data_IF_138748627177
#
_entry.id   IF_138748627177
#
_cell.length_a   1.000
_cell.length_b   1.000
_cell.length_c   1.000
_cell.angle_alpha   90.00
_cell.angle_beta   90.00
_cell.angle_gamma   90.00
#
_symmetry.space_group_name_H-M   'P 1'
#
loop_
_entity.id
_entity.type
_entity.pdbx_description
1 polymer ?
#
# COMPACT_ATOMS: atom_id res chain seq x y z
N UNK A 1 29.55 -17.55 -44.45
CA UNK A 1 31.73 -17.74 -44.99
C UNK A 1 32.17 -16.44 -44.52
N UNK A 2 32.85 -16.35 -43.34
CA UNK A 2 34.00 -15.61 -43.12
C UNK A 2 35.12 -15.93 -44.24
N UNK A 3 35.42 -15.73 -45.14
CA UNK A 3 36.88 -15.81 -45.87
C UNK A 3 37.86 -15.10 -44.86
N UNK A 4 38.93 -15.56 -44.60
CA UNK A 4 40.30 -14.99 -43.77
C UNK A 4 40.91 -14.32 -44.88
N UNK A 5 40.84 -12.56 -44.96
CA UNK A 5 41.01 -11.95 -45.83
C UNK A 5 42.30 -11.28 -45.29
N UNK A 6 43.62 -11.79 -45.59
CA UNK A 6 44.73 -11.46 -45.36
C UNK A 6 44.87 -9.58 -45.60
N UNK A 7 44.85 -8.89 -44.76
CA UNK A 7 44.81 -7.83 -44.95
C UNK A 7 46.75 -7.23 -44.95
N UNK A 8 46.98 -6.38 -46.07
CA UNK A 8 48.29 -5.74 -46.42
C UNK A 8 49.72 -6.60 -46.80
N UNK A 9 49.28 -7.56 -47.30
CA UNK A 9 50.68 -8.50 -47.91
C UNK A 9 51.25 -8.14 -48.84
N UNK A 10 50.74 -7.34 -49.52
CA UNK A 10 51.60 -6.25 -50.82
C UNK A 10 51.87 -5.23 -50.98
N UNK A 11 51.17 -4.21 -49.61
CA UNK A 11 51.76 -2.86 -49.31
C UNK A 11 52.20 -2.88 -47.96
N UNK A 12 51.85 -3.63 -47.13
CA UNK A 12 51.90 -3.34 -45.21
C UNK A 12 51.14 -2.39 -44.97
N UNK A 13 50.02 -1.99 -45.52
CA UNK A 13 49.49 -0.78 -44.67
C UNK A 13 48.25 -2.00 -44.19
N UNK A 14 48.00 -1.29 -42.33
CA UNK A 14 46.49 -2.10 -42.13
C UNK A 14 45.60 -1.37 -42.77
N UNK A 15 44.53 -2.07 -44.08
CA UNK A 15 43.55 -1.43 -44.02
C UNK A 15 42.41 -1.55 -43.35
N UNK A 16 42.26 -2.81 -42.56
CA UNK A 16 41.62 -2.96 -41.39
C UNK A 16 41.18 -1.34 -40.57
N UNK A 17 42.20 -1.29 -39.71
CA UNK A 17 42.19 0.16 -39.83
C UNK A 17 42.40 1.45 -39.47
N UNK A 18 42.58 1.78 -41.22
CA UNK A 18 41.94 2.69 -42.20
C UNK A 18 40.48 2.44 -42.05
N UNK A 19 39.58 1.60 -42.64
CA UNK A 19 38.24 1.39 -42.53
C UNK A 19 37.74 1.67 -41.33
N UNK A 20 37.82 0.89 -40.22
CA UNK A 20 37.66 1.22 -39.05
C UNK A 20 37.63 2.77 -38.33
N UNK A 21 39.08 3.62 -39.12
CA UNK A 21 38.92 5.04 -38.39
C UNK A 21 38.16 5.89 -39.43
N UNK A 22 38.07 5.82 -40.56
CA UNK A 22 36.85 6.09 -41.51
C UNK A 22 35.53 5.92 -41.05
N UNK A 23 35.36 4.64 -40.68
CA UNK A 23 33.73 4.59 -40.11
C UNK A 23 33.46 5.16 -38.85
N UNK A 24 34.88 5.34 -38.12
CA UNK A 24 34.26 5.85 -36.85
C UNK A 24 33.73 7.55 -36.91
N UNK A 25 33.92 7.81 -37.81
CA UNK A 25 33.83 9.22 -38.01
C UNK A 25 32.47 8.93 -38.67
N UNK A 26 31.84 8.41 -39.64
CA UNK A 26 30.82 8.08 -40.11
C UNK A 26 29.61 7.67 -39.53
N UNK A 27 30.16 7.29 -38.43
CA UNK A 27 29.07 6.37 -37.16
C UNK A 27 28.70 7.74 -36.00
N UNK A 28 29.18 8.99 -36.01
CA UNK A 28 29.24 10.32 -35.44
C UNK A 28 27.62 10.36 -35.39
N UNK A 29 27.23 10.98 -36.42
CA UNK A 29 25.91 11.18 -36.66
C UNK A 29 24.59 10.23 -36.01
N UNK A 30 24.73 8.82 -36.34
CA UNK A 30 23.81 7.88 -35.79
C UNK A 30 24.68 8.03 -34.23
N UNK A 31 25.62 8.11 -33.58
CA UNK A 31 25.65 8.29 -31.86
C UNK A 31 24.86 9.53 -31.69
N UNK A 32 24.61 10.60 -32.29
CA UNK A 32 23.69 11.44 -32.22
C UNK A 32 22.54 11.63 -31.46
N UNK A 33 22.16 10.87 -33.00
CA UNK A 33 20.46 10.21 -32.94
C UNK A 33 20.58 9.45 -30.93
N UNK A 34 20.82 8.25 -31.52
CA UNK A 34 20.88 7.39 -30.33
C UNK A 34 20.54 8.64 -29.41
N UNK A 35 21.80 9.11 -28.78
CA UNK A 35 21.58 10.08 -28.05
C UNK A 35 20.64 10.95 -27.70
N UNK A 36 19.91 11.10 -28.79
CA UNK A 36 18.77 12.10 -29.02
C UNK A 36 17.41 10.82 -27.81
N UNK A 37 17.50 9.79 -28.73
CA UNK A 37 16.50 8.98 -28.26
C UNK A 37 16.43 8.91 -26.70
N UNK A 38 17.92 8.59 -26.18
CA UNK A 38 17.62 8.74 -24.83
C UNK A 38 17.52 9.79 -23.94
N UNK A 39 17.35 10.79 -24.99
CA UNK A 39 17.26 12.00 -23.90
C UNK A 39 15.40 12.19 -23.72
N UNK A 40 14.99 12.12 -24.92
CA UNK A 40 13.58 11.63 -25.12
C UNK A 40 12.90 10.79 -24.26
N UNK A 41 13.32 9.06 -24.23
CA UNK A 41 12.63 8.19 -23.21
C UNK A 41 12.90 8.43 -22.14
N UNK A 42 14.09 9.24 -21.61
CA UNK A 42 14.25 9.85 -20.36
C UNK A 42 12.85 11.10 -20.07
N UNK A 43 12.47 12.11 -20.99
CA UNK A 43 11.54 13.14 -21.05
C UNK A 43 10.57 11.98 -20.53
N UNK A 44 10.19 11.10 -21.42
CA UNK A 44 8.91 10.36 -21.61
C UNK A 44 8.45 9.73 -19.87
N UNK A 45 9.46 8.70 -19.31
CA UNK A 45 10.22 8.25 -18.21
C UNK A 45 9.51 9.14 -16.84
N UNK A 46 10.16 10.48 -17.36
CA UNK A 46 10.13 11.78 -16.09
C UNK A 46 8.66 12.15 -16.42
N UNK A 47 8.14 12.06 -17.39
CA UNK A 47 6.28 12.75 -17.60
C UNK A 47 5.31 11.74 -16.92
N UNK A 48 5.97 10.65 -17.35
CA UNK A 48 5.15 9.99 -16.51
C UNK A 48 4.95 9.67 -15.24
N UNK A 49 6.14 9.86 -14.72
CA UNK A 49 6.51 9.83 -13.17
C UNK A 49 5.62 10.82 -12.79
N UNK A 50 6.01 12.36 -13.18
CA UNK A 50 5.37 13.09 -12.48
C UNK A 50 3.96 13.14 -12.59
N UNK A 51 3.21 12.91 -14.10
CA UNK A 51 1.69 11.95 -13.97
C UNK A 51 0.99 11.18 -12.70
N UNK A 52 1.31 10.14 -12.54
CA UNK A 52 1.26 8.93 -11.24
C UNK A 52 1.31 9.83 -10.53
N UNK A 53 2.26 10.46 -10.09
CA UNK A 53 2.61 11.55 -8.55
C UNK A 53 1.07 12.59 -8.47
N UNK A 54 0.82 12.98 -9.60
CA UNK A 54 -0.34 13.87 -9.56
C UNK A 54 -1.71 12.82 -9.71
N UNK A 55 -1.84 11.60 -10.26
CA UNK A 55 -3.13 10.88 -10.23
C UNK A 55 -3.07 10.74 -8.62
N UNK A 56 -1.98 10.03 -7.75
CA UNK A 56 -2.34 9.46 -6.71
C UNK A 56 -2.19 11.09 -5.75
N UNK A 57 -2.00 12.11 -6.01
CA UNK A 57 -2.03 13.01 -5.36
C UNK A 57 -3.73 13.63 -5.40
N UNK A 58 -4.51 13.50 -6.55
CA UNK A 58 -5.52 13.73 -6.63
C UNK A 58 -6.75 12.86 -6.00
N UNK A 59 -6.06 11.37 -6.52
CA UNK A 59 -6.67 10.87 -5.36
C UNK A 59 -6.91 11.02 -3.78
N UNK A 60 -5.60 11.28 -2.94
CA UNK A 60 -5.78 12.01 -1.73
C UNK A 60 -6.22 12.71 -1.98
N UNK A 61 -6.82 13.83 -2.62
CA UNK A 61 -7.52 15.13 -2.58
C UNK A 61 -8.98 14.77 -2.50
N UNK A 62 -9.18 13.78 -3.75
CA UNK A 62 -10.82 13.41 -3.56
C UNK A 62 -11.29 12.96 -2.28
N UNK A 63 -10.45 12.46 -1.41
CA UNK A 63 -10.74 11.95 -0.19
C UNK A 63 -10.94 12.56 1.22
N UNK A 64 -10.48 13.90 0.74
CA UNK A 64 -10.84 14.57 1.70
C UNK A 64 -12.14 15.47 1.97
N UNK A 65 -12.83 15.20 0.46
CA UNK A 65 -14.13 15.54 0.53
C UNK A 65 -15.25 14.40 0.23
N UNK A 66 -14.67 13.34 0.44
CA UNK A 66 -15.73 12.15 0.68
C UNK A 66 -16.35 11.62 1.48
N UNK A 67 -18.05 10.98 1.30
CA UNK A 67 -19.08 10.98 2.63
C UNK A 67 -17.86 10.39 3.53
N UNK A 68 -17.14 9.08 2.72
CA UNK A 68 -16.75 8.07 4.00
C UNK A 68 -15.79 8.45 4.85
N UNK A 69 -15.26 9.41 4.67
CA UNK A 69 -14.16 10.57 5.89
C UNK A 69 -15.11 11.08 7.13
N UNK A 70 -16.14 11.36 6.57
CA UNK A 70 -16.81 12.57 7.48
C UNK A 70 -18.23 11.69 8.07
N UNK A 71 -18.10 10.38 7.55
CA UNK A 71 -19.01 9.70 8.32
C UNK A 71 -19.41 9.88 9.90
N UNK A 72 -20.55 10.27 10.90
CA UNK A 72 -20.08 10.11 11.99
C UNK A 72 -20.06 8.79 12.50
N UNK A 73 -19.48 8.46 13.04
CA UNK A 73 -18.82 7.22 14.22
C UNK A 73 -19.22 7.59 15.89
N UNK A 74 -19.95 6.66 16.51
CA UNK A 74 -19.75 6.55 17.86
C UNK A 74 -18.90 5.69 18.68
N UNK A 75 -18.46 5.92 19.93
CA UNK A 75 -17.52 5.42 20.53
C UNK A 75 -18.07 4.40 21.53
N UNK A 76 -17.61 3.64 22.11
CA UNK A 76 -18.45 3.42 23.98
C UNK A 76 -16.56 3.06 24.26
N UNK A 77 -16.87 3.60 25.49
CA UNK A 77 -16.02 3.41 26.48
C UNK A 77 -16.45 3.42 27.83
N UNK A 78 -15.44 2.30 28.69
CA UNK A 78 -15.37 1.63 29.96
C UNK A 78 -15.19 2.52 31.18
N UNK A 79 -15.18 3.10 32.32
CA UNK A 79 -14.27 3.66 33.28
C UNK A 79 -13.21 3.25 34.38
N UNK A 80 -13.76 1.32 34.01
CA UNK A 80 -13.31 0.44 34.96
C UNK A 80 -13.15 -0.92 33.96
N UNK A 81 -12.14 -1.31 33.07
CA UNK A 81 -12.14 -2.75 32.23
C UNK A 81 -11.38 -3.54 32.98
N UNK A 82 -11.26 -3.55 34.53
CA UNK A 82 -11.09 -4.63 35.02
C UNK A 82 -12.71 -5.32 35.87
N UNK A 83 -13.45 -4.53 35.74
CA UNK A 83 -15.46 -4.95 35.88
C UNK A 83 -15.98 -5.10 34.84
N UNK A 84 -15.90 -4.54 33.48
CA UNK A 84 -16.16 -4.86 32.36
C UNK A 84 -15.97 -3.68 31.06
N UNK A 85 -15.82 -4.13 30.01
CA UNK A 85 -15.70 -3.59 28.46
C UNK A 85 -16.99 -3.06 27.94
N UNK A 86 -16.61 -2.29 26.59
CA UNK A 86 -18.10 -1.91 26.26
C UNK A 86 -17.86 -1.77 24.25
N UNK A 87 -18.37 -1.74 23.53
CA UNK A 87 -17.90 -1.62 22.09
C UNK A 87 -19.10 -1.64 21.32
N UNK A 88 -19.17 -0.73 20.30
CA UNK A 88 -20.42 -0.60 19.85
C UNK A 88 -20.06 -1.80 18.57
N UNK A 89 -21.73 -2.04 17.99
CA UNK A 89 -21.68 -3.18 17.28
C UNK A 89 -22.84 -2.26 15.96
N UNK A 90 -23.65 -1.32 16.73
CA UNK A 90 -24.40 -0.47 14.91
C UNK A 90 -24.68 0.83 16.09
N UNK A 91 -25.18 1.94 15.03
CA UNK A 91 -26.26 2.88 15.95
C UNK A 91 -26.86 2.68 17.83
N UNK A 92 -26.49 3.07 18.38
CA UNK A 92 -26.40 3.25 19.63
C UNK A 92 -26.79 4.77 20.48
N UNK A 93 -28.28 4.76 21.32
CA UNK A 93 -28.19 5.73 21.84
C UNK A 93 -27.18 5.98 22.93
N UNK A 94 -26.78 7.58 22.61
CA UNK A 94 -25.70 8.12 23.23
C UNK A 94 -26.22 8.47 24.45
N UNK A 95 -25.21 7.96 25.63
CA UNK A 95 -25.58 8.45 27.17
C UNK A 95 -24.34 7.05 28.29
N UNK A 96 -24.42 7.34 29.16
CA UNK A 96 -23.61 6.53 30.14
C UNK A 96 -24.55 5.49 30.69
N UNK A 97 -24.21 4.19 30.90
CA UNK A 97 -25.30 2.85 31.30
C UNK A 97 -24.42 2.52 32.72
N UNK A 98 -25.00 2.60 33.58
CA UNK A 98 -24.52 2.23 35.18
C UNK A 98 -25.03 0.51 35.07
N UNK A 99 -23.86 0.18 35.24
CA UNK A 99 -23.41 -1.64 34.95
C UNK A 99 -22.92 -2.37 36.42
N UNK A 100 -23.49 -2.60 37.25
CA UNK A 100 -23.46 -3.38 38.51
C UNK A 100 -23.31 -5.22 38.14
N UNK A 101 -21.79 -5.38 38.18
CA UNK A 101 -21.90 -7.25 37.89
C UNK A 101 -22.11 -7.71 39.45
N UNK A 102 -23.27 -8.66 39.37
CA UNK A 102 -22.98 -9.14 41.08
C UNK A 102 -22.67 -10.70 40.86
N UNK A 103 -22.44 -11.26 40.02
CA UNK A 103 -22.07 -12.64 39.20
C UNK A 103 -21.73 -12.76 38.21
N UNK A 104 -20.06 -13.73 37.88
CA UNK A 104 -20.06 -13.69 36.08
C UNK A 104 -20.52 -15.22 36.05
N UNK A 105 -20.79 -15.49 34.56
CA UNK A 105 -21.57 -16.82 34.00
C UNK A 105 -19.94 -17.67 34.40
N UNK A 106 -20.52 -18.75 34.73
CA UNK A 106 -19.27 -19.93 34.46
C UNK A 106 -19.65 -21.11 33.84
N UNK A 107 -19.01 -22.11 33.11
CA UNK A 107 -19.49 -22.96 32.81
C UNK A 107 -19.09 -24.06 33.87
N UNK A 108 -19.92 -25.43 34.01
CA UNK A 108 -19.73 -26.45 34.46
C UNK A 108 -18.65 -27.72 34.40
N UNK A 109 -18.31 -27.71 35.58
CA UNK A 109 -17.24 -29.26 35.13
C UNK A 109 -17.35 -30.09 35.73
N UNK A 110 -17.26 -31.53 35.22
CA UNK A 110 -17.65 -32.28 36.28
C UNK A 110 -16.13 -33.41 35.85
N UNK A 111 -15.88 -33.88 37.10
CA UNK A 111 -14.54 -34.94 37.14
C UNK A 111 -15.06 -36.86 37.17
N UNK A 112 -14.58 -37.32 36.66
CA UNK A 112 -15.34 -39.16 36.63
C UNK A 112 -13.65 -39.63 37.07
N UNK A 113 -13.74 -40.73 37.81
CA UNK A 113 -12.40 -41.90 37.95
C UNK A 113 -12.68 -42.87 36.52
N UNK A 114 -12.02 -42.87 36.15
CA UNK A 114 -11.59 -43.70 34.74
C UNK A 114 -11.32 -44.95 35.56
N UNK A 115 -12.69 -46.31 35.39
CA UNK A 115 -11.88 -47.40 35.54
C UNK A 115 -12.42 -48.47 34.29
N UNK A 116 -11.45 -49.10 33.64
CA UNK A 116 -11.07 -49.80 32.02
C UNK A 116 -12.10 -50.95 32.31
N UNK A 117 -13.26 -51.45 31.61
CA UNK A 117 -13.66 -52.92 31.82
C UNK A 117 -13.66 -53.55 30.43
N UNK A 118 -13.46 -55.21 30.67
CA UNK A 118 -13.43 -56.15 29.17
C UNK A 118 -14.81 -55.71 28.85
N UNK A 119 -15.42 -55.42 29.39
CA UNK A 119 -16.96 -55.34 28.43
C UNK A 119 -17.35 -54.11 27.69
N UNK A 120 -18.11 -53.92 26.84
CA UNK A 120 -18.62 -52.08 26.44
C UNK A 120 -19.76 -51.68 27.05
N UNK A 121 -19.63 -50.57 27.93
CA UNK A 121 -20.61 -50.12 28.27
C UNK A 121 -20.98 -48.92 27.60
N UNK A 122 -22.31 -48.62 28.15
CA UNK A 122 -23.32 -47.55 27.51
C UNK A 122 -23.35 -46.05 28.42
N UNK A 123 -23.18 -45.38 27.26
CA UNK A 123 -23.14 -43.77 28.71
C UNK A 123 -24.14 -42.76 27.58
N UNK A 124 -24.81 -41.64 28.43
CA UNK A 124 -25.38 -40.70 27.49
C UNK A 124 -24.88 -39.42 28.35
N UNK A 125 -23.93 -38.80 27.38
CA UNK A 125 -23.93 -37.28 27.39
C UNK A 125 -24.53 -35.97 27.07
N UNK A 126 -24.97 -35.55 27.68
CA UNK A 126 -25.90 -33.97 26.75
C UNK A 126 -27.13 -34.48 26.37
N UNK A 127 -27.98 -36.09 26.56
CA UNK A 127 -28.67 -36.29 26.08
C UNK A 127 -28.32 -37.30 24.65
N UNK A 128 -27.07 -37.20 24.12
CA UNK A 128 -26.32 -38.41 23.24
C UNK A 128 -25.59 -39.42 23.67
N UNK A 129 -25.76 -40.65 23.25
CA UNK A 129 -25.26 -42.05 23.74
C UNK A 129 -23.76 -41.61 22.57
N UNK A 130 -22.70 -42.67 24.07
CA UNK A 130 -21.95 -42.97 23.51
C UNK A 130 -21.33 -44.27 24.28
N UNK A 131 -20.29 -45.08 23.51
CA UNK A 131 -20.04 -46.18 24.12
C UNK A 131 -18.52 -46.09 24.46
N UNK A 132 -18.31 -46.65 25.37
CA UNK A 132 -17.00 -46.85 26.26
C UNK A 132 -16.18 -48.45 25.87
N UNK A 133 -15.56 -48.84 24.74
CA UNK A 133 -15.25 -50.16 23.89
C UNK A 133 -14.33 -50.99 25.05
N UNK A 134 -14.42 -52.27 25.01
CA UNK A 134 -13.51 -52.77 26.22
C UNK A 134 -12.35 -52.79 26.40
N UNK A 135 -11.21 -52.41 26.90
CA UNK A 135 -10.20 -51.85 28.00
C UNK A 135 -9.85 -50.75 26.87
N UNK A 136 -10.66 -49.81 26.51
CA UNK A 136 -10.48 -48.60 25.77
C UNK A 136 -9.58 -48.14 26.68
N UNK A 137 -8.41 -46.97 26.49
CA UNK A 137 -7.86 -45.92 26.97
C UNK A 137 -8.67 -44.88 27.42
N UNK A 138 -8.09 -43.97 28.71
CA UNK A 138 -8.77 -42.91 28.60
C UNK A 138 -8.37 -41.63 27.96
N UNK A 139 -7.12 -41.94 27.29
CA UNK A 139 -6.54 -40.74 25.99
C UNK A 139 -7.34 -40.61 25.03
N UNK A 140 -7.59 -41.87 24.74
CA UNK A 140 -8.82 -42.44 23.26
C UNK A 140 -9.95 -42.11 23.71
N UNK A 141 -10.34 -42.60 24.44
CA UNK A 141 -11.94 -42.08 25.34
C UNK A 141 -12.26 -40.38 24.89
N UNK A 142 -11.40 -39.80 25.30
CA UNK A 142 -11.21 -38.17 25.52
C UNK A 142 -10.80 -37.49 24.08
N UNK A 143 -9.82 -38.12 22.97
CA UNK A 143 -9.89 -38.00 21.66
C UNK A 143 -11.34 -37.77 21.18
N UNK A 144 -11.93 -38.80 21.03
CA UNK A 144 -13.17 -39.18 20.86
C UNK A 144 -14.10 -38.51 21.28
N UNK A 145 -14.62 -37.94 22.55
CA UNK A 145 -15.53 -36.86 23.11
C UNK A 145 -15.21 -35.58 22.18
N UNK A 146 -13.85 -35.29 22.02
CA UNK A 146 -13.45 -33.95 21.61
C UNK A 146 -13.49 -34.05 20.71
N UNK A 147 -13.57 -34.58 19.42
CA UNK A 147 -13.94 -34.93 18.20
C UNK A 147 -15.29 -34.62 17.52
N UNK A 148 -16.02 -35.03 18.53
CA UNK A 148 -17.32 -34.49 18.61
C UNK A 148 -18.08 -33.26 19.14
N UNK A 149 -17.92 -32.19 18.67
CA UNK A 149 -18.42 -31.05 19.49
C UNK A 149 -20.35 -31.07 19.84
N UNK A 150 -21.00 -31.92 19.82
CA UNK A 150 -22.16 -32.09 19.65
C UNK A 150 -22.35 -32.21 20.93
N UNK A 151 -21.74 -32.96 21.96
CA UNK A 151 -21.66 -33.57 23.04
C UNK A 151 -21.49 -32.04 24.04
N UNK A 152 -20.86 -30.75 23.03
CA UNK A 152 -20.96 -29.44 23.77
C UNK A 152 -20.15 -29.38 25.61
N UNK A 153 -19.07 -30.01 25.47
CA UNK A 153 -17.91 -30.51 26.40
C UNK A 153 -16.64 -30.41 25.81
N UNK A 154 -15.46 -30.07 26.80
CA UNK A 154 -14.27 -30.38 26.51
C UNK A 154 -13.91 -31.39 27.34
N UNK A 155 -13.13 -32.74 26.73
CA UNK A 155 -12.72 -33.61 27.54
C UNK A 155 -11.23 -33.98 27.83
N UNK A 156 -10.42 -33.61 29.14
CA UNK A 156 -9.19 -33.85 29.16
C UNK A 156 -9.11 -35.16 30.48
N UNK A 157 -8.12 -35.76 30.38
CA UNK A 157 -7.51 -36.80 31.04
C UNK A 157 -6.40 -35.73 32.22
N UNK A 158 -6.85 -36.08 33.41
CA UNK A 158 -6.28 -35.53 34.65
C UNK A 158 -5.78 -36.25 35.12
N UNK A 159 -4.52 -36.57 35.44
CA UNK A 159 -3.92 -38.17 36.30
C UNK A 159 -4.97 -39.03 36.55
N UNK A 160 -5.22 -39.57 35.55
CA UNK A 160 -6.45 -40.89 34.95
C UNK A 160 -7.46 -40.67 35.58
N UNK A 161 -8.50 -39.27 35.92
CA UNK A 161 -9.53 -38.99 35.67
C UNK A 161 -9.97 -38.36 34.53
N UNK A 162 -11.38 -38.46 34.30
CA UNK A 162 -11.77 -37.76 33.03
C UNK A 162 -12.76 -36.59 33.60
N UNK A 163 -12.10 -35.33 32.89
CA UNK A 163 -12.45 -34.26 33.24
C UNK A 163 -13.29 -33.38 32.11
N UNK A 164 -14.86 -33.49 32.44
CA UNK A 164 -15.02 -32.86 31.19
C UNK A 164 -15.80 -31.22 31.63
N UNK A 165 -15.32 -30.34 30.82
CA UNK A 165 -15.55 -28.63 30.63
C UNK A 165 -16.84 -28.71 30.12
N UNK A 166 -17.62 -27.83 30.46
CA UNK A 166 -18.70 -27.25 29.21
C UNK A 166 -18.31 -26.09 28.36
N UNK A 167 -18.29 -26.19 26.73
CA UNK A 167 -18.15 -25.49 25.90
C UNK A 167 -18.49 -23.81 26.26
N UNK A 168 -19.67 -24.16 26.94
CA UNK A 168 -20.72 -22.52 27.11
C UNK A 168 -20.84 -22.86 28.79
N UNK A 169 -20.65 -21.39 28.79
CA UNK A 169 -20.96 -20.65 30.48
C UNK A 169 -22.77 -20.98 30.90
N UNK A 170 -23.10 -20.51 32.32
CA UNK A 170 -24.37 -20.57 31.73
C UNK A 170 -24.83 -21.90 32.34
N UNK A 171 -26.35 -21.99 33.16
CA UNK A 171 -27.03 -22.75 33.54
C UNK A 171 -27.44 -23.74 32.44
N UNK A 172 -27.76 -23.05 31.36
CA UNK A 172 -27.79 -23.99 29.94
C UNK A 172 -27.06 -24.73 29.40
N UNK A 173 -25.96 -24.51 29.51
CA UNK A 173 -24.41 -25.40 29.52
C UNK A 173 -24.20 -26.69 30.71
N UNK A 174 -25.21 -26.98 31.51
CA UNK A 174 -25.20 -28.08 32.36
C UNK A 174 -24.91 -29.63 31.71
N UNK A 175 -24.20 -30.13 32.05
CA UNK A 175 -23.38 -31.84 31.93
C UNK A 175 -24.44 -32.54 32.73
N UNK A 176 -24.65 -33.26 31.72
CA UNK A 176 -25.65 -34.23 31.97
C UNK A 176 -25.06 -35.67 31.95
N UNK A 177 -24.52 -36.37 32.62
CA UNK A 177 -23.58 -38.03 32.45
C UNK A 177 -24.98 -38.73 33.04
N UNK A 178 -25.18 -40.12 32.57
CA UNK A 178 -26.15 -40.86 32.83
C UNK A 178 -25.75 -42.19 32.22
N UNK A 179 -26.21 -43.25 32.77
CA UNK A 179 -26.50 -44.64 32.08
C UNK A 179 -24.82 -45.65 32.56
N UNK A 180 -24.57 -46.35 31.85
CA UNK A 180 -23.20 -47.54 32.35
C UNK A 180 -23.68 -48.20 33.24
N UNK A 181 -22.77 -49.59 33.57
CA UNK A 181 -22.93 -50.40 34.17
C UNK A 181 -20.87 -50.65 34.67
N UNK A 182 -20.96 -51.15 36.29
CA UNK A 182 -19.49 -51.56 36.60
C UNK A 182 -19.00 -50.36 36.97
N UNK A 183 -18.97 -49.62 37.19
CA UNK A 183 -18.19 -48.35 37.66
C UNK A 183 -17.14 -47.87 36.84
N UNK A 184 -17.35 -47.84 35.60
CA UNK A 184 -15.86 -47.69 34.40
C UNK A 184 -16.15 -45.87 34.94
N UNK A 185 -17.20 -44.73 35.12
CA UNK A 185 -17.35 -43.75 35.57
C UNK A 185 -17.86 -43.16 36.74
N UNK A 186 -16.99 -42.85 37.67
CA UNK A 186 -17.70 -43.14 38.72
C UNK A 186 -17.09 -41.14 39.37
N UNK A 187 -18.26 -40.29 39.08
CA UNK A 187 -18.36 -38.91 39.68
C UNK A 187 -17.30 -38.49 40.95
N UNK A 188 -16.82 -37.85 40.96
CA UNK A 188 -16.11 -36.84 41.89
C UNK A 188 -16.59 -35.85 42.54
N UNK A 189 -17.83 -35.56 42.72
CA UNK A 189 -18.92 -35.04 42.86
C UNK A 189 -18.30 -33.58 44.02
N UNK A 190 -17.15 -34.15 44.70
CA UNK A 190 -16.26 -32.74 45.71
C UNK A 190 -15.59 -31.76 44.79
N UNK A 191 -15.29 -32.51 43.46
CA UNK A 191 -14.80 -31.36 42.67
C UNK A 191 -15.12 -30.99 41.55
N UNK A 192 -16.76 -30.93 41.37
CA UNK A 192 -17.67 -30.44 40.42
C UNK A 192 -17.50 -28.99 40.91
N UNK A 193 -17.57 -27.94 39.26
CA UNK A 193 -17.83 -26.61 39.46
C UNK A 193 -19.12 -26.89 38.67
N UNK A 194 -20.26 -25.75 39.40
CA UNK A 194 -21.55 -25.37 38.80
C UNK A 194 -21.53 -24.49 37.92
N UNK A 195 -22.27 -24.80 36.85
CA UNK A 195 -22.66 -23.75 35.96
C UNK A 195 -23.51 -22.48 36.40
N UNK A 196 -22.95 -21.49 36.52
CA UNK A 196 -23.99 -20.26 36.97
C UNK A 196 -24.35 -19.57 35.54
N UNK A 197 -25.40 -18.59 35.51
CA UNK A 197 -25.42 -17.53 35.16
C UNK A 197 -24.70 -16.45 35.37
N UNK A 198 -24.72 -15.44 34.66
CA UNK A 198 -24.13 -13.62 34.69
C UNK A 198 -25.72 -13.36 35.55
N UNK A 199 -25.07 -12.29 36.37
CA UNK A 199 -26.29 -11.83 37.27
C UNK A 199 -25.71 -10.09 37.60
N UNK A 200 -26.22 -9.57 36.92
CA UNK A 200 -25.89 -7.99 36.72
C UNK A 200 -27.21 -6.79 36.04
N UNK A 201 -26.80 -5.78 36.69
CA UNK A 201 -27.65 -4.44 36.36
C UNK A 201 -27.59 -3.49 35.53
N UNK A 202 -28.39 -3.00 34.54
CA UNK A 202 -28.07 -1.90 33.45
C UNK A 202 -29.01 -0.97 34.14
N UNK A 203 -28.78 0.45 35.05
CA UNK A 203 -29.35 1.29 35.29
C UNK A 203 -30.37 0.97 36.32
N UNK A 204 -29.89 0.22 37.11
CA UNK A 204 -31.09 -0.37 38.46
C UNK A 204 -31.94 -1.59 37.86
N UNK A 205 -32.02 -1.61 36.39
CA UNK A 205 -32.69 -3.19 36.30
C UNK A 205 -32.11 -4.33 36.03
N UNK A 206 -32.66 -5.51 36.72
CA UNK A 206 -31.98 -6.94 37.07
C UNK A 206 -31.95 -7.79 35.91
N UNK A 207 -30.85 -7.95 34.72
CA UNK A 207 -30.75 -9.20 34.32
C UNK A 207 -30.52 -10.16 34.48
N UNK A 208 -30.28 -11.38 33.62
CA UNK A 208 -29.08 -12.72 33.50
C UNK A 208 -29.25 -12.94 32.19
N UNK A 209 -27.94 -13.54 31.91
CA UNK A 209 -27.10 -14.25 31.14
C UNK A 209 -26.59 -15.26 31.17
N UNK A 210 -26.77 -16.29 30.04
CA UNK A 210 -25.45 -17.27 30.26
C UNK A 210 -24.37 -17.08 29.54
N UNK A 211 -24.06 -16.06 29.19
CA UNK A 211 -22.76 -15.50 28.45
C UNK A 211 -22.27 -14.16 29.35
N UNK A 212 -20.69 -14.00 29.51
CA UNK A 212 -20.16 -12.95 29.63
C UNK A 212 -19.94 -11.53 29.10
N UNK A 213 -20.48 -12.21 27.86
CA UNK A 213 -20.78 -11.34 26.29
C UNK A 213 -22.08 -10.94 26.55
N UNK A 214 -22.71 -9.55 26.61
CA UNK A 214 -24.03 -9.37 26.56
C UNK A 214 -24.05 -8.08 25.64
N UNK A 215 -24.82 -8.64 24.33
CA UNK A 215 -25.10 -8.01 23.38
C UNK A 215 -26.87 -8.54 22.68
N UNK A 216 -27.40 -7.58 21.89
CA UNK A 216 -28.63 -8.19 21.05
C UNK A 216 -28.64 -9.54 20.12
N UNK A 217 -27.20 -10.05 19.88
CA UNK A 217 -26.89 -11.41 19.36
C UNK A 217 -26.65 -12.39 20.51
N UNK A 218 -26.47 -12.00 21.56
CA UNK A 218 -25.77 -12.89 22.56
C UNK A 218 -27.02 -13.82 23.46
N UNK A 219 -28.39 -13.65 22.90
CA UNK A 219 -30.03 -14.01 23.83
C UNK A 219 -29.88 -13.19 24.94
N UNK A 220 -29.14 -12.44 25.25
CA UNK A 220 -28.82 -11.95 26.84
C UNK A 220 -30.55 -11.13 27.25
N UNK A 221 -31.66 -10.81 27.81
CA UNK A 221 -32.88 -10.39 28.12
C UNK A 221 -32.50 -9.00 28.46
N UNK A 222 -31.10 -8.54 28.57
CA UNK A 222 -30.95 -7.11 29.08
C UNK A 222 -29.52 -6.56 28.87
N UNK A 223 -29.75 -5.66 27.85
CA UNK A 223 -28.26 -5.24 26.66
C UNK A 223 -29.23 -3.69 26.63
N UNK A 224 -27.90 -3.21 25.99
CA UNK A 224 -28.08 -1.88 25.18
C UNK A 224 -27.83 -1.71 23.99
N UNK A 225 -29.12 -1.51 23.07
CA UNK A 225 -28.80 -2.03 21.35
C UNK A 225 -28.20 -1.00 21.07
N UNK A 226 -27.38 -2.01 20.39
CA UNK A 226 -26.05 -1.13 19.53
C UNK A 226 -24.38 -0.96 20.15
N UNK A 227 -24.87 -2.13 21.47
CA UNK A 227 -23.68 -2.29 22.00
C UNK A 227 -23.82 -3.89 22.61
N UNK A 228 -22.12 -3.79 22.48
CA UNK A 228 -21.62 -5.30 23.13
C UNK A 228 -21.42 -5.03 24.86
N UNK A 229 -21.29 -5.39 25.52
CA UNK A 229 -20.71 -5.30 26.68
C UNK A 229 -20.34 -6.59 27.34
N UNK A 230 -18.97 -6.64 28.00
CA UNK A 230 -18.22 -7.85 28.03
C UNK A 230 -17.98 -7.95 29.50
N UNK A 231 -18.35 -8.51 30.74
CA UNK A 231 -18.24 -8.35 32.22
C UNK A 231 -17.07 -9.54 32.45
N UNK A 232 -16.28 -8.36 33.18
CA UNK A 232 -14.58 -9.28 33.43
C UNK A 232 -14.77 -9.27 34.98
N UNK A 233 -15.28 -8.88 35.58
CA UNK A 233 -15.60 -8.92 37.29
C UNK A 233 -16.36 -8.59 37.64
N UNK A 234 -16.54 -9.06 39.26
CA UNK A 234 -17.93 -8.17 39.72
C UNK A 234 -17.52 -6.63 40.31
N UNK A 235 -18.34 -5.95 40.74
CA UNK A 235 -18.55 -4.58 41.01
C UNK A 235 -19.59 -3.68 39.66
N UNK A 236 -19.11 -2.58 39.92
CA UNK A 236 -19.75 -1.43 38.76
C UNK A 236 -18.88 -0.73 38.53
N UNK A 237 -19.28 -0.84 36.79
CA UNK A 237 -18.67 0.34 36.28
C UNK A 237 -19.74 1.30 35.31
N UNK A 238 -19.11 1.97 34.79
CA UNK A 238 -19.84 2.92 33.44
C UNK A 238 -19.48 2.83 32.35
N UNK A 239 -20.39 2.00 31.57
CA UNK A 239 -20.26 2.13 29.96
C UNK A 239 -20.64 3.85 29.52
N UNK A 240 -19.62 4.54 28.83
CA UNK A 240 -20.39 5.83 27.94
C UNK A 240 -20.06 5.46 26.83
N UNK A 241 -21.56 5.58 26.09
CA UNK A 241 -21.45 5.50 24.64
C UNK A 241 -21.36 7.09 24.32
N UNK A 242 -20.79 7.85 23.11
CA UNK A 242 -20.25 9.06 22.66
C UNK A 242 -21.81 8.80 21.74
N UNK A 243 -22.23 10.77 21.65
CA UNK A 243 -22.91 11.09 20.57
C UNK A 243 -22.07 10.38 18.90
N UNK A 244 -23.24 10.44 17.78
CA UNK A 244 -22.01 10.80 16.49
C UNK A 244 -21.39 11.49 16.12
N UNK A 245 -20.15 11.54 15.88
CA UNK A 245 -19.26 12.37 16.39
C UNK A 245 -18.54 12.02 14.74
N UNK A 246 -17.75 13.40 14.56
CA UNK A 246 -16.65 13.07 12.81
C UNK A 246 -15.56 12.17 13.63
N UNK A 247 -15.19 11.23 13.22
CA UNK A 247 -13.77 10.43 13.53
C UNK A 247 -12.38 11.77 13.24
N UNK A 248 -12.64 12.34 14.40
CA UNK A 248 -10.85 13.29 14.05
C UNK A 248 -9.68 12.27 13.20
N UNK A 249 -9.76 10.81 13.98
CA UNK A 249 -8.39 10.26 13.85
C UNK A 249 -8.27 10.01 12.13
N UNK A 250 -9.78 9.60 11.59
CA UNK A 250 -9.49 9.25 9.98
C UNK A 250 -9.36 10.45 9.47
N UNK A 251 -9.99 11.55 9.72
CA UNK A 251 -9.85 12.78 9.08
C UNK A 251 -8.66 13.23 9.44
N UNK A 252 -7.51 13.53 10.15
CA UNK A 252 -6.30 13.62 10.38
C UNK A 252 -5.47 12.86 9.26
N UNK A 253 -5.82 11.27 9.54
CA UNK A 253 -5.07 10.90 8.65
C UNK A 253 -5.09 10.73 7.26
N UNK A 254 -6.80 11.38 6.92
CA UNK A 254 -6.96 11.64 5.37
C UNK A 254 -5.99 12.97 4.98
N UNK A 255 -6.12 13.77 6.01
CA UNK A 255 -5.29 15.37 5.27
C UNK A 255 -3.68 14.95 5.46
N UNK A 256 -3.06 14.22 5.97
CA UNK A 256 -1.47 13.57 6.16
C UNK A 256 -1.38 13.21 4.90
N UNK A 257 -1.83 12.03 4.43
CA UNK A 257 -2.09 11.47 3.41
C UNK A 257 -1.47 12.64 1.95
N UNK A 258 -2.85 13.85 2.30
CA UNK A 258 -3.04 14.34 1.53
C UNK A 258 -1.60 15.27 1.37
N UNK A 259 -1.29 15.70 2.63
CA UNK A 259 -0.01 16.45 2.48
C UNK A 259 1.33 16.07 2.28
N UNK A 260 1.41 14.47 2.59
CA UNK A 260 2.37 13.60 2.39
C UNK A 260 2.77 13.30 0.45
N UNK A 261 1.29 13.31 -0.29
CA UNK A 261 1.28 13.18 -1.54
C UNK A 261 1.71 14.22 -2.26
N UNK A 262 1.01 15.94 -1.65
CA UNK A 262 1.08 16.44 -2.52
C UNK A 262 2.81 17.05 -2.41
N UNK A 263 3.68 16.90 -1.35
CA UNK A 263 5.22 17.08 -1.28
C UNK A 263 5.97 15.86 -1.82
N UNK A 264 5.30 14.52 -1.53
CA UNK A 264 6.47 13.72 -2.55
C UNK A 264 6.27 14.27 -4.49
N UNK A 265 5.03 15.13 -4.76
CA UNK A 265 4.71 15.37 -5.82
C UNK A 265 5.97 16.67 -6.37
N UNK A 266 5.64 17.57 -5.28
CA UNK A 266 6.54 18.92 -5.19
C UNK A 266 7.92 18.40 -5.53
N UNK A 267 8.84 17.68 -4.38
CA UNK A 267 10.15 17.01 -4.54
C UNK A 267 10.22 16.76 -5.90
N UNK A 268 9.44 15.69 -7.00
CA UNK A 268 9.86 14.71 -7.68
C UNK A 268 9.66 15.99 -8.63
N UNK A 269 8.43 16.84 -8.82
CA UNK A 269 8.37 18.00 -9.77
C UNK A 269 10.02 18.83 -10.13
N UNK A 270 9.91 19.38 -8.30
CA UNK A 270 11.07 20.14 -8.57
C UNK A 270 12.29 19.58 -8.82
N UNK A 271 12.94 18.56 -8.22
CA UNK A 271 13.95 17.89 -8.81
C UNK A 271 14.30 17.43 -10.28
N UNK A 272 13.18 17.46 -10.64
CA UNK A 272 13.22 17.03 -12.43
C UNK A 272 13.15 18.48 -13.13
N UNK A 273 12.43 19.14 -12.85
CA UNK A 273 12.64 21.07 -13.57
C UNK A 273 14.43 21.43 -13.28
N UNK A 274 14.55 20.62 -11.94
CA UNK A 274 16.18 21.64 -11.17
C UNK A 274 17.36 20.57 -12.40
N UNK A 275 16.82 19.65 -12.38
CA UNK A 275 18.12 18.90 -12.68
C UNK A 275 18.72 19.72 -14.64
N UNK A 276 20.49 19.68 -14.30
CA UNK A 276 20.43 20.65 -15.41
C UNK A 276 21.16 19.48 -16.79
N UNK A 277 20.99 19.85 -17.54
CA UNK A 277 21.03 18.75 -18.78
C UNK A 277 22.91 19.07 -19.26
N UNK A 278 23.35 17.97 -19.39
CA UNK A 278 24.88 17.75 -19.52
C UNK A 278 25.35 18.35 -20.79
N UNK A 279 26.26 19.45 -21.14
CA UNK A 279 26.66 19.89 -22.30
C UNK A 279 27.40 18.89 -23.29
N UNK A 280 26.97 18.68 -24.61
CA UNK A 280 27.54 17.70 -25.30
C UNK A 280 27.55 16.52 -24.79
N UNK A 281 27.09 15.79 -24.28
CA UNK A 281 26.75 14.71 -23.64
C UNK A 281 27.43 13.50 -24.79
N UNK A 282 27.83 12.43 -24.31
CA UNK A 282 28.69 11.60 -24.86
C UNK A 282 28.20 10.02 -24.32
N UNK A 283 27.20 9.65 -23.83
CA UNK A 283 26.88 8.86 -22.91
C UNK A 283 25.49 8.71 -22.96
N UNK A 284 24.81 7.68 -22.98
CA UNK A 284 23.53 7.30 -22.54
C UNK A 284 23.42 7.95 -21.30
N UNK A 285 24.02 7.67 -20.02
CA UNK A 285 23.48 8.16 -19.13
C UNK A 285 23.63 9.39 -18.95
N UNK A 286 24.62 10.45 -19.76
CA UNK A 286 24.66 12.01 -19.57
C UNK A 286 23.48 12.42 -20.22
N UNK A 287 23.08 11.68 -21.37
CA UNK A 287 21.94 12.30 -22.48
C UNK A 287 20.72 12.33 -22.06
N UNK A 288 20.53 11.34 -20.59
CA UNK A 288 19.21 11.24 -19.47
C UNK A 288 19.17 12.07 -18.86
N UNK A 289 20.67 13.16 -18.46
CA UNK A 289 20.14 14.18 -17.51
C UNK A 289 19.88 15.26 -17.83
N UNK A 290 18.62 16.15 -17.00
CA UNK A 290 18.18 16.93 -17.15
C UNK A 290 16.86 16.95 -18.63
N UNK A 291 16.38 16.14 -18.82
CA UNK A 291 15.03 15.41 -19.59
C UNK A 291 14.32 16.11 -19.67
N UNK A 292 13.74 16.75 -18.56
CA UNK A 292 12.62 18.03 -17.98
C UNK A 292 13.02 19.09 -17.38
N UNK A 293 14.27 19.47 -17.77
CA UNK A 293 15.06 20.70 -17.45
C UNK A 293 14.08 22.13 -17.75
N UNK A 294 13.47 22.90 -16.72
CA UNK A 294 12.61 23.99 -17.47
C UNK A 294 11.46 23.37 -18.76
N UNK A 295 10.74 22.55 -18.20
CA UNK A 295 9.65 21.63 -18.99
C UNK A 295 8.67 22.87 -18.66
N UNK A 296 7.61 22.71 -19.52
CA UNK A 296 6.62 24.34 -19.38
C UNK A 296 5.86 23.73 -18.66
N UNK A 297 4.93 22.17 -18.97
CA UNK A 297 4.32 21.53 -18.67
C UNK A 297 4.32 21.35 -17.00
N UNK A 298 5.77 21.25 -16.61
CA UNK A 298 5.65 20.63 -15.24
C UNK A 298 6.16 21.41 -14.08
N UNK A 299 6.13 22.62 -14.76
CA UNK A 299 6.57 24.03 -13.94
C UNK A 299 4.55 24.52 -14.04
N UNK A 300 3.93 24.77 -15.09
CA UNK A 300 2.54 24.92 -14.88
C UNK A 300 1.73 24.08 -13.98
N UNK A 301 1.95 23.11 -14.43
CA UNK A 301 1.01 22.49 -12.93
C UNK A 301 1.28 22.75 -11.79
N UNK A 302 2.52 22.55 -11.31
CA UNK A 302 3.31 23.39 -9.94
C UNK A 302 2.97 24.63 -9.71
N UNK A 303 2.89 25.67 -10.43
CA UNK A 303 2.28 26.75 -10.61
C UNK A 303 0.81 26.57 -9.54
N UNK A 304 0.26 25.96 -10.93
CA UNK A 304 -1.17 25.69 -10.83
C UNK A 304 -1.54 25.25 -9.43
N UNK A 305 -1.14 23.92 -8.66
CA UNK A 305 -1.09 23.41 -7.62
C UNK A 305 -0.73 24.77 -6.28
N UNK A 306 0.48 25.37 -6.41
CA UNK A 306 0.83 26.72 -5.19
C UNK A 306 -0.68 27.55 -5.63
N UNK A 307 -1.31 28.03 -6.91
CA UNK A 307 -2.29 28.55 -6.83
C UNK A 307 -3.43 28.48 -5.70
N UNK A 308 -4.20 26.91 -6.18
CA UNK A 308 -5.30 26.32 -5.79
C UNK A 308 -5.04 26.15 -4.25
N UNK A 309 -3.73 26.11 -3.33
CA UNK A 309 -3.58 25.79 -2.09
C UNK A 309 -3.57 27.19 -1.30
N UNK A 310 -3.66 28.13 -2.28
CA UNK A 310 -3.61 29.51 -1.43
C UNK A 310 -4.89 30.56 -2.12
N UNK A 311 -5.89 29.84 -2.58
CA UNK A 311 -7.40 30.47 -2.76
C UNK A 311 -8.25 30.02 -1.48
N UNK A 312 -9.22 31.39 -1.43
CA UNK A 312 -9.99 31.03 0.01
C UNK A 312 -11.14 30.40 -0.53
N UNK A 313 -11.78 29.35 -0.36
CA UNK A 313 -12.70 28.80 -0.83
C UNK A 313 -13.97 28.94 -0.62
N UNK A 314 -14.91 29.95 0.53
CA UNK A 314 -15.41 30.46 0.51
C UNK A 314 -15.71 31.86 1.18
N UNK A 315 -15.54 32.69 0.12
CA UNK A 315 -15.62 34.47 0.54
C UNK A 315 -17.21 34.78 1.24
N UNK A 316 -17.36 35.00 2.23
CA UNK A 316 -18.15 35.26 2.78
C UNK A 316 -19.18 34.39 4.33
N UNK A 317 -18.31 33.69 4.37
CA UNK A 317 -19.22 32.58 5.40
C UNK A 317 -18.73 32.93 6.80
N UNK A 318 -19.86 33.09 7.64
CA UNK A 318 -18.84 34.17 8.62
C UNK A 318 -18.33 32.72 9.88
N UNK A 319 -17.81 32.15 9.87
CA UNK A 319 -16.68 31.53 10.14
C UNK A 319 -14.94 31.23 9.56
N UNK A 320 -14.08 31.80 10.38
CA UNK A 320 -12.84 31.94 10.35
C UNK A 320 -11.76 30.74 10.10
N UNK A 321 -12.71 29.71 8.66
CA UNK A 321 -12.35 28.74 8.15
C UNK A 321 -12.53 28.53 6.54
N UNK A 322 -11.98 29.56 5.74
CA UNK A 322 -12.39 29.49 4.64
C UNK A 322 -10.89 29.30 3.94
N UNK A 323 -9.90 29.56 4.48
CA UNK A 323 -8.46 28.83 3.83
C UNK A 323 -7.72 27.43 4.73
N UNK A 324 -6.83 26.53 4.53
CA UNK A 324 -6.22 25.64 4.32
C UNK A 324 -5.31 25.82 5.67
N UNK A 325 -4.72 27.21 5.33
CA UNK A 325 -3.95 27.43 6.76
C UNK A 325 -4.48 27.54 8.11
N UNK A 326 -5.94 27.72 8.78
CA UNK A 326 -6.73 28.69 9.70
C UNK A 326 -7.33 26.58 10.22
N UNK A 327 -6.91 25.92 9.00
CA UNK A 327 -7.12 24.33 9.70
C UNK A 327 -5.65 23.47 9.91
N UNK A 328 -4.59 24.64 9.98
CA UNK A 328 -3.27 23.73 10.11
C UNK A 328 -2.60 23.31 9.13
N UNK A 329 -3.20 23.74 7.76
CA UNK A 329 -2.08 23.55 6.26
C UNK A 329 -1.85 24.74 5.87
N UNK A 330 -0.17 24.62 5.95
CA UNK A 330 0.51 25.78 5.40
C UNK A 330 1.28 25.38 5.14
N UNK A 331 2.46 26.48 4.36
CA UNK A 331 3.57 26.14 3.68
C UNK A 331 4.80 26.51 4.88
N UNK A 332 4.36 26.49 6.38
CA UNK A 332 4.86 26.40 7.38
C UNK A 332 5.61 27.97 7.92
N UNK A 333 5.34 28.45 9.13
CA UNK A 333 5.68 29.24 9.96
C UNK A 333 7.41 30.08 9.14
N UNK A 334 7.68 31.03 9.11
CA UNK A 334 9.01 31.79 8.82
C UNK A 334 9.95 31.47 9.88
N UNK A 335 10.86 31.10 10.16
CA UNK A 335 11.95 30.90 11.36
C UNK A 335 12.46 32.22 11.72
N UNK A 336 12.69 32.47 13.31
CA UNK A 336 12.75 33.70 13.65
C UNK A 336 12.75 34.79 13.12
N UNK A 337 13.86 35.15 12.62
CA UNK A 337 14.11 36.80 11.60
C UNK A 337 13.18 37.23 10.56
N UNK A 338 12.01 36.24 10.19
CA UNK A 338 11.12 36.26 9.12
C UNK A 338 12.05 35.54 7.72
N UNK A 339 12.89 34.54 8.24
CA UNK A 339 13.61 33.57 6.61
C UNK A 339 12.23 32.33 6.90
N UNK A 340 11.92 31.99 5.53
CA UNK A 340 11.54 31.17 5.09
C UNK A 340 12.25 30.13 4.80
N UNK A 341 11.57 28.42 5.42
CA UNK A 341 12.82 27.46 4.85
C UNK A 341 12.25 27.21 3.60
N UNK A 342 13.58 26.23 3.29
CA UNK A 342 13.57 25.82 1.54
C UNK A 342 12.51 25.29 1.51
N UNK A 343 12.29 24.61 2.04
CA UNK A 343 10.61 23.93 1.63
C UNK A 343 9.34 24.27 1.59
N UNK A 344 9.55 25.45 2.24
CA UNK A 344 8.77 26.30 2.70
C UNK A 344 8.76 27.35 1.33
N UNK A 345 9.67 27.93 0.48
CA UNK A 345 9.89 28.41 -0.81
C UNK A 345 9.77 27.37 -1.66
N UNK A 346 10.27 26.07 -1.41
CA UNK A 346 9.45 25.12 -1.94
C UNK A 346 8.15 24.44 -2.48
N UNK A 347 7.65 25.50 -1.62
CA UNK A 347 5.89 25.37 -1.65
C UNK A 347 5.05 23.69 -0.52
N UNK A 348 6.12 22.88 0.01
CA UNK A 348 5.97 21.92 0.47
C UNK A 348 4.92 22.68 1.36
N UNK A 349 4.06 21.69 2.02
CA UNK A 349 2.82 21.42 2.74
C UNK A 349 3.72 21.19 4.18
N UNK A 350 3.01 22.02 5.45
CA UNK A 350 3.28 21.17 6.84
C UNK A 350 2.15 21.13 7.62
N UNK A 351 1.43 20.13 7.98
CA UNK A 351 0.30 19.85 8.85
C UNK A 351 0.56 20.02 10.17
N UNK A 352 -0.28 21.36 11.19
CA UNK A 352 -0.51 21.53 12.34
C UNK A 352 -1.64 20.07 12.81
N UNK A 353 -1.26 19.15 13.41
CA UNK A 353 -2.50 18.27 13.97
C UNK A 353 -2.91 18.85 15.30
N UNK A 354 -2.40 19.82 15.89
CA UNK A 354 -2.81 20.43 17.46
C UNK A 354 -3.95 21.54 16.64
N UNK A 355 -3.82 22.12 15.35
CA UNK A 355 -4.87 23.51 15.05
C UNK A 355 -5.69 22.56 14.31
N UNK A 356 -5.55 21.53 13.39
CA UNK A 356 -6.64 21.04 13.03
C UNK A 356 -7.51 20.31 14.18
N UNK A 357 -7.02 19.82 14.70
CA UNK A 357 -8.12 19.25 16.26
C UNK A 357 -8.76 19.90 16.53
N UNK A 358 -8.30 20.95 16.83
CA UNK A 358 -8.85 22.52 17.54
C UNK A 358 -10.09 22.79 16.64
N UNK A 359 -9.53 22.79 15.30
CA UNK A 359 -10.92 23.17 13.97
C UNK A 359 -11.73 22.11 14.34
N UNK A 360 -11.39 20.92 14.46
CA UNK A 360 -12.72 19.98 13.90
C UNK A 360 -13.37 19.62 15.37
N UNK A 361 -12.93 20.01 16.75
CA UNK A 361 -13.54 20.28 17.70
C UNK A 361 -14.41 21.48 18.12
N UNK A 362 -14.16 22.45 17.28
CA UNK A 362 -14.91 23.95 17.31
C UNK A 362 -16.10 23.65 16.35
N UNK A 363 -15.91 23.20 15.00
CA UNK A 363 -16.40 23.27 14.11
C UNK A 363 -16.29 22.48 12.91
N UNK A 364 -16.75 21.12 12.86
CA UNK A 364 -16.42 19.72 12.23
C UNK A 364 -17.09 19.82 10.98
N UNK A 365 -18.45 20.66 10.92
CA UNK A 365 -18.87 20.87 9.57
C UNK A 365 -18.44 22.08 8.52
N UNK A 366 -17.77 22.78 9.32
CA UNK A 366 -16.99 23.77 8.72
C UNK A 366 -16.24 23.47 7.92
N UNK A 367 -15.40 22.70 8.85
CA UNK A 367 -13.60 21.63 8.37
C UNK A 367 -14.53 21.18 7.13
N UNK A 368 -15.90 20.05 7.21
CA UNK A 368 -16.10 19.48 6.11
C UNK A 368 -16.18 20.14 4.82
N UNK A 369 -17.00 21.21 5.03
CA UNK A 369 -17.40 22.19 3.92
C UNK A 369 -15.72 22.57 3.49
N UNK A 370 -15.12 23.15 3.76
CA UNK A 370 -13.98 23.82 3.28
C UNK A 370 -13.08 22.63 2.66
N UNK A 371 -13.22 21.53 2.99
CA UNK A 371 -12.42 20.55 2.45
C UNK A 371 -13.12 20.01 1.17
N UNK A 372 -14.61 19.58 1.35
CA UNK A 372 -15.06 18.62 0.58
C UNK A 372 -16.49 19.18 0.19
N UNK A 373 -16.75 20.93 0.21
CA UNK A 373 -17.69 21.30 -0.86
C UNK A 373 -19.46 21.50 -0.02
N UNK A 374 -19.83 21.86 -0.73
CA UNK A 374 -21.40 21.70 -0.34
C UNK A 374 -22.08 21.77 -1.74
N UNK A 375 -23.65 21.53 -1.68
CA UNK A 375 -24.44 21.37 -3.23
C UNK A 375 -24.55 22.67 -3.57
N UNK A 376 -23.58 22.57 -4.77
CA UNK A 376 -23.73 23.92 -5.48
C UNK A 376 -22.36 24.78 -5.49
N UNK A 377 -21.22 24.65 -4.45
CA UNK A 377 -20.25 24.96 -4.19
C UNK A 377 -19.25 24.37 -3.44
N UNK A 378 -18.22 24.35 -5.19
CA UNK A 378 -17.19 23.21 -4.88
C UNK A 378 -16.25 23.79 -3.38
N UNK A 379 -15.62 22.84 -2.49
CA UNK A 379 -14.80 23.13 -1.68
C UNK A 379 -13.25 22.63 -2.00
N UNK A 380 -12.41 22.71 -1.72
CA UNK A 380 -10.84 22.47 -1.85
C UNK A 380 -10.46 21.31 -2.52
N UNK A 381 -11.15 20.41 -2.01
CA UNK A 381 -10.96 18.51 -3.06
C UNK A 381 -11.18 19.18 -4.04
N UNK A 382 -12.93 19.81 -4.29
CA UNK A 382 -13.69 19.68 -6.01
C UNK A 382 -12.20 20.70 -7.01
N UNK A 383 -11.87 21.68 -6.08
CA UNK A 383 -11.36 22.91 -6.78
C UNK A 383 -9.87 22.25 -7.23
N UNK A 384 -9.41 21.79 -6.16
CA UNK A 384 -8.17 20.85 -6.28
C UNK A 384 -8.06 19.81 -7.54
N UNK A 385 -9.01 19.34 -7.64
CA UNK A 385 -8.82 18.05 -8.25
C UNK A 385 -9.00 18.63 -9.97
N UNK A 386 -10.02 19.52 -9.74
CA UNK A 386 -10.25 20.51 -11.23
C UNK A 386 -8.84 20.75 -11.66
N UNK A 387 -8.61 21.43 -10.69
CA UNK A 387 -6.99 22.05 -11.40
C UNK A 387 -6.26 20.91 -11.89
N UNK A 388 -6.06 19.66 -11.12
CA UNK A 388 -4.94 18.51 -11.64
C UNK A 388 -5.90 18.13 -12.86
N UNK A 389 -7.54 17.67 -13.31
CA UNK A 389 -7.66 17.28 -14.13
C UNK A 389 -6.99 17.36 -15.23
N UNK A 390 -6.66 18.73 -16.05
CA UNK A 390 -6.17 18.87 -17.55
C UNK A 390 -4.75 18.33 -17.65
N UNK A 391 -4.37 17.44 -16.40
CA UNK A 391 -2.80 17.00 -16.50
C UNK A 391 -2.82 15.14 -16.23
N UNK A 392 -4.36 15.28 -15.84
CA UNK A 392 -4.32 13.27 -15.16
C UNK A 392 -5.20 12.76 -15.84
N UNK A 393 -6.41 13.51 -16.69
CA UNK A 393 -7.39 12.51 -17.34
C UNK A 393 -6.51 12.09 -18.44
N UNK A 394 -6.96 11.08 -19.10
CA UNK A 394 -6.68 10.26 -20.43
C UNK A 394 -7.35 11.18 -21.58
N UNK A 395 -5.94 11.30 -22.52
CA UNK A 395 -6.02 12.11 -23.51
C UNK A 395 -5.69 13.87 -22.95
N UNK A 396 -5.34 13.89 -22.15
CA UNK A 396 -4.83 15.37 -21.16
C UNK A 396 -3.28 15.49 -21.47
N UNK A 397 -2.78 16.37 -20.96
CA UNK A 397 -1.75 17.61 -21.17
C UNK A 397 -0.40 16.26 -21.36
N UNK A 398 -0.16 15.67 -20.50
CA UNK A 398 0.83 14.91 -20.39
C UNK A 398 0.96 13.45 -21.06
N UNK A 399 -0.13 13.09 -21.40
CA UNK A 399 -0.66 12.25 -22.52
C UNK A 399 -0.59 12.64 -23.97
N UNK A 400 -0.64 13.55 -24.54
CA UNK A 400 -0.48 14.39 -25.66
C UNK A 400 0.64 14.86 -25.98
N UNK A 401 1.82 14.92 -24.78
CA UNK A 401 3.11 15.18 -25.20
C UNK A 401 4.02 13.82 -24.91
N UNK A 402 3.47 13.01 -24.35
CA UNK A 402 3.82 11.22 -24.55
C UNK A 402 3.59 11.26 -26.17
N UNK A 403 2.49 11.28 -26.41
CA UNK A 403 2.12 10.51 -27.85
C UNK A 403 2.89 11.21 -28.78
N UNK A 404 3.26 12.29 -28.63
CA UNK A 404 4.37 13.48 -29.73
C UNK A 404 5.77 12.71 -29.30
N UNK A 405 6.28 12.63 -28.34
CA UNK A 405 7.24 12.18 -28.11
C UNK A 405 7.79 10.52 -28.83
N UNK A 406 6.65 10.16 -28.61
CA UNK A 406 6.60 8.40 -29.43
C UNK A 406 6.66 8.25 -30.64
N UNK A 407 6.25 9.72 -31.40
CA UNK A 407 5.84 10.04 -32.66
C UNK A 407 7.20 10.51 -33.31
N UNK A 408 7.85 11.07 -31.97
CA UNK A 408 9.29 11.44 -32.86
C UNK A 408 10.02 10.40 -32.27
N UNK A 409 10.30 8.83 -31.69
CA UNK A 409 11.01 8.45 -31.47
C UNK A 409 11.19 7.19 -32.24
N UNK A 410 9.59 7.17 -32.59
CA UNK A 410 9.44 6.06 -34.00
C UNK A 410 9.84 7.06 -35.56
N UNK A 411 10.15 8.28 -35.44
CA UNK A 411 10.71 8.68 -36.47
C UNK A 411 12.39 8.74 -36.56
N UNK A 412 13.15 8.88 -35.24
CA UNK A 412 14.13 8.55 -35.09
C UNK A 412 14.90 7.09 -35.56
N UNK A 413 14.21 6.15 -34.79
CA UNK A 413 14.10 4.75 -35.05
C UNK A 413 14.10 3.95 -37.11
N UNK A 414 13.29 5.02 -37.60
CA UNK A 414 13.79 4.74 -38.83
C UNK A 414 14.68 5.71 -39.56
N UNK A 415 15.16 6.64 -38.53
CA UNK A 415 16.39 7.44 -39.01
C UNK A 415 17.38 6.60 -39.03
N UNK A 416 17.76 6.41 -37.82
CA UNK A 416 18.81 4.97 -37.93
C UNK A 416 18.62 3.87 -38.27
N UNK A 417 18.03 3.05 -38.56
CA UNK A 417 17.49 1.94 -39.78
C UNK A 417 18.31 2.46 -41.16
N UNK A 418 17.96 3.73 -41.75
CA UNK A 418 18.66 3.75 -42.90
C UNK A 418 19.68 4.06 -42.66
N UNK A 419 20.67 5.05 -41.42
CA UNK A 419 21.99 5.22 -40.99
C UNK A 419 22.58 4.17 -41.18
N UNK A 420 22.19 3.19 -40.45
CA UNK A 420 22.31 1.58 -40.50
C UNK A 420 23.06 1.00 -41.80
N UNK A 421 21.56 1.15 -42.63
CA UNK A 421 21.79 0.75 -44.28
C UNK A 421 23.15 1.39 -44.58
N UNK A 422 22.75 3.06 -45.03
CA UNK A 422 23.89 3.86 -45.50
C UNK A 422 25.48 3.25 -45.02
N UNK A 423 25.73 3.13 -43.86
CA UNK A 423 26.97 2.71 -43.12
C UNK A 423 27.58 1.38 -43.73
N UNK A 424 26.37 0.49 -43.34
CA UNK A 424 26.34 -1.00 -44.38
C UNK A 424 27.55 -0.93 -45.63
N UNK A 425 26.79 -0.15 -46.66
CA UNK A 425 26.59 -0.03 -48.11
C UNK A 425 28.45 0.88 -47.89
N UNK A 426 28.40 1.73 -47.04
CA UNK A 426 29.62 2.82 -47.22
C UNK A 426 30.61 1.44 -46.75
N UNK A 427 30.75 1.18 -46.07
CA UNK A 427 31.90 -0.15 -44.93
C UNK A 427 32.15 -0.98 -46.20
N UNK A 428 31.07 -1.75 -47.30
CA UNK A 428 31.81 -2.22 -48.03
C UNK A 428 32.20 -1.63 -49.42
N UNK A 429 31.70 -0.32 -49.57
CA UNK A 429 32.48 0.24 -50.68
C UNK A 429 33.52 0.78 -50.10
N UNK A 430 34.08 0.97 -49.37
CA UNK A 430 35.84 1.03 -48.22
C UNK A 430 36.09 0.07 -48.56
N UNK A 431 36.11 -1.54 -48.00
CA UNK A 431 36.69 -2.78 -48.49
C UNK A 431 36.93 -3.13 -49.59
N UNK A 432 35.76 -3.03 -50.95
CA UNK A 432 36.00 -2.66 -52.76
C UNK A 432 37.16 -2.02 -52.68
N UNK A 433 37.28 -0.52 -52.01
CA UNK A 433 38.24 0.46 -53.02
C UNK A 433 39.87 0.06 -52.84
N UNK A 434 39.91 -0.68 -51.16
CA UNK A 434 40.95 -1.00 -50.57
C UNK A 434 41.54 -2.63 -51.17
N UNK A 435 40.60 -3.21 -51.56
CA UNK A 435 40.66 -4.38 -52.22
C UNK A 435 41.66 -4.20 -53.16
N UNK A 436 40.66 -3.62 -53.83
CA UNK A 436 41.49 -3.26 -55.62
C UNK A 436 42.43 -2.52 -55.48
N UNK A 437 42.92 -1.27 -54.50
CA UNK A 437 44.36 -1.08 -54.30
C UNK A 437 45.31 -1.98 -54.34
N UNK A 438 44.74 -3.07 -53.12
CA UNK A 438 45.74 -3.75 -52.87
C UNK A 438 46.37 -4.94 -54.27
N UNK A 439 45.58 -5.17 -54.86
CA UNK A 439 45.91 -6.14 -56.55
C UNK A 439 46.72 -4.70 -57.19
N UNK A 440 46.12 -3.65 -57.14
CA UNK A 440 46.68 -2.54 -57.96
C UNK A 440 48.03 -2.54 -57.88
N UNK A 441 48.55 -2.51 -56.34
CA UNK A 441 49.57 -2.10 -56.00
C UNK A 441 50.77 -3.61 -55.99
N UNK A 442 49.94 -4.38 -56.13
CA UNK A 442 50.89 -5.89 -56.07
C UNK A 442 51.17 -6.25 -58.17
N UNK A 443 50.01 -5.87 -58.42
CA UNK A 443 50.37 -5.41 -59.99
C UNK A 443 51.59 -4.47 -60.15
N UNK A 444 51.80 -3.41 -60.07
CA UNK A 444 52.86 -2.54 -59.71
C UNK A 444 54.23 -3.37 -59.43
N UNK A 445 53.83 -4.13 -58.39
CA UNK A 445 55.44 -4.48 -57.83
C UNK A 445 55.47 -5.77 -58.63
N UNK A 446 55.28 -6.49 -59.23
CA UNK A 446 55.39 -7.59 -60.01
C UNK A 446 56.13 -6.56 -61.37
N UNK A 447 55.30 -6.25 -62.00
CA UNK A 447 55.51 -4.92 -62.90
C UNK A 447 57.12 -4.24 -62.67
N UNK A 448 57.00 -3.65 -61.50
CA UNK A 448 58.58 -3.31 -60.89
C UNK A 448 59.62 -4.40 -60.95
N UNK A 449 59.17 -5.80 -60.83
CA UNK A 449 60.05 -6.70 -60.37
C UNK A 449 60.51 -6.94 -61.58
N UNK A 450 59.28 -7.33 -62.85
CA UNK A 450 59.61 -7.49 -63.95
C UNK A 450 61.13 -6.86 -64.75
N UNK A 451 60.72 -5.19 -64.31
CA UNK A 451 61.59 -4.24 -65.19
C UNK A 451 62.68 -4.44 -64.95
N UNK A 452 62.94 -4.57 -63.93
CA UNK A 452 64.16 -4.87 -62.79
C UNK A 452 65.02 -6.00 -63.06
N UNK A 453 64.61 -7.27 -63.41
CA UNK A 453 64.50 -8.33 -64.03
C UNK A 453 65.52 -8.19 -65.26
N UNK A 454 64.02 -7.36 -66.06
CA UNK A 454 64.82 -6.59 -67.66
C UNK A 454 65.79 -5.97 -67.90
N UNK A 455 66.46 -5.37 -67.07
CA UNK A 455 67.34 -4.36 -67.01
C UNK A 455 68.54 -5.31 -66.21
N UNK A 456 68.45 -6.39 -66.06
CA UNK A 456 69.73 -7.04 -65.66
C UNK A 456 70.45 -7.50 -64.39
N UNK A 457 70.08 -7.12 -63.32
CA UNK A 457 70.42 -7.28 -62.66
C UNK A 457 70.02 -9.09 -61.67
N UNK A 458 70.87 -9.66 -62.48
CA UNK A 458 71.12 -11.00 -61.77
C UNK A 458 71.73 -10.65 -60.49
N UNK A 459 70.80 -11.03 -59.13
CA UNK A 459 71.68 -10.92 -57.79
C UNK A 459 72.45 -11.96 -57.56
N UNK A 460 73.72 -11.65 -58.01
CA UNK A 460 74.75 -12.59 -57.45
C UNK A 460 74.80 -12.28 -56.00
N UNK A 461 74.62 -13.06 -55.45
CA UNK A 461 74.72 -13.42 -54.19
C UNK A 461 74.80 -14.87 -53.92
#
# INVERSE_FOLDING_TARGET
>A
MAGIQLSGLSSGLDTESLIQGLMSVERAPRARITLRQSALHARQEGLQAVEDKLKALKLASDDLGSFLTWNPVQTATSNDTTKGTARILAGAAPGTYNVNVTQLATAEQRTYTYTPKGSTQNYTLNGKTFTINPNEGLDSLVSRLNTDSSYNVYAVNSGGNLVLTSRTTGTAGAITMSGGGGNVLTEQTALARVAKDAAYTIDGASYTSSSNTISSSSGATGFVTGVEMTLVGTGSFAATVSPPQVDKAAVTAKVKAFVDAYNAAVDLMQAKVGEKRVPNAQTDADARKGALWGDDTVTGVMQQMRTTISTFMQSGNASTMDELAEIGISTGAPSGTGTFSQDSVNGKLVLDTTKLNAALDSDPTSVQRMLGGVSGTDGFSQAFGKALTPYTQTAGLFDSTEDSIGSELSMLDDSLKRMDDRLAMKEDSLRRMFTNLEVALQKTKSQGAEMLAKLGVSNDG
#
